data_IF_716309204859
#
_entry.id   IF_716309204859
#
_cell.length_a   1.000
_cell.length_b   1.000
_cell.length_c   1.000
_cell.angle_alpha   90.00
_cell.angle_beta   90.00
_cell.angle_gamma   90.00
#
_symmetry.space_group_name_H-M   'P 1'
#
loop_
_entity.id
_entity.type
_entity.pdbx_description
1 polymer ?
#
# COMPACT_ATOMS: atom_id res chain seq x y z
N UNK A 1 40.83 60.45 -20.82
CA UNK A 1 40.36 59.86 -19.74
C UNK A 1 39.85 58.79 -20.11
N UNK A 2 39.99 57.51 -20.13
CA UNK A 2 39.14 56.14 -20.06
C UNK A 2 38.17 56.10 -19.37
N UNK A 3 36.75 55.98 -18.93
CA UNK A 3 35.65 55.96 -18.20
C UNK A 3 36.30 54.81 -17.55
N UNK A 4 36.88 54.59 -16.37
CA UNK A 4 36.95 54.15 -15.59
C UNK A 4 35.57 52.75 -15.30
N UNK A 5 35.38 51.73 -15.05
CA UNK A 5 34.60 50.58 -15.34
C UNK A 5 33.31 50.97 -13.78
N UNK A 6 32.51 50.69 -14.27
CA UNK A 6 31.23 51.09 -12.92
C UNK A 6 30.83 49.45 -12.01
N UNK A 7 31.13 49.69 -10.76
CA UNK A 7 30.67 49.23 -9.61
C UNK A 7 29.31 48.80 -9.76
N UNK A 8 29.10 47.56 -9.51
CA UNK A 8 27.81 46.76 -8.96
C UNK A 8 27.59 47.25 -7.31
N UNK A 9 26.52 48.04 -6.83
CA UNK A 9 26.06 48.27 -5.60
C UNK A 9 24.77 47.70 -5.19
N UNK A 10 24.60 47.66 -4.27
CA UNK A 10 23.59 47.06 -3.01
C UNK A 10 22.81 48.29 -2.15
N UNK A 11 21.51 48.50 -2.43
CA UNK A 11 20.83 48.62 -1.41
C UNK A 11 19.87 48.25 -0.67
N UNK A 12 19.52 48.40 0.55
CA UNK A 12 18.19 47.16 0.97
C UNK A 12 16.98 48.44 1.46
N UNK A 13 15.67 47.99 1.42
CA UNK A 13 14.85 48.65 2.01
C UNK A 13 14.17 48.44 3.08
N UNK A 14 14.33 48.59 4.20
CA UNK A 14 13.68 48.22 5.64
C UNK A 14 12.21 48.82 5.43
N UNK A 15 11.79 48.00 6.10
CA UNK A 15 10.01 48.16 6.63
C UNK A 15 9.81 48.92 7.20
N UNK A 16 11.10 49.68 7.55
CA UNK A 16 10.57 51.33 8.14
C UNK A 16 10.85 52.20 7.05
N UNK A 17 10.48 51.75 5.66
CA UNK A 17 10.63 52.42 4.34
C UNK A 17 12.35 53.29 4.40
N UNK A 18 12.81 53.34 4.84
CA UNK A 18 14.60 53.63 5.10
C UNK A 18 15.25 52.71 4.32
N UNK A 19 16.02 53.44 3.39
CA UNK A 19 17.37 52.81 2.31
C UNK A 19 18.55 52.75 2.79
N UNK A 20 19.11 51.64 2.91
CA UNK A 20 20.89 51.16 3.43
C UNK A 20 21.64 52.78 2.95
N UNK A 21 22.90 52.38 3.41
CA UNK A 21 24.11 52.99 2.61
C UNK A 21 24.23 51.88 1.67
N UNK A 22 24.89 52.37 0.49
CA UNK A 22 25.26 51.82 -0.80
C UNK A 22 26.32 51.31 -0.19
N UNK A 23 26.20 49.57 -0.53
CA UNK A 23 27.36 48.54 -0.45
C UNK A 23 27.79 48.05 -1.87
N UNK A 24 29.17 47.49 -1.91
CA UNK A 24 29.64 47.55 -3.04
C UNK A 24 29.71 45.90 -3.04
N UNK A 25 29.22 45.41 -4.07
CA UNK A 25 28.53 44.00 -4.73
C UNK A 25 30.38 43.76 -5.50
N UNK A 26 30.61 44.25 -6.26
CA UNK A 26 31.94 44.32 -7.14
C UNK A 26 31.94 45.45 -8.05
N UNK A 27 33.36 45.66 -8.34
CA UNK A 27 34.17 47.08 -8.59
C UNK A 27 34.65 46.49 -10.26
N UNK A 28 34.60 45.18 -10.51
CA UNK A 28 34.92 44.88 -11.91
C UNK A 28 34.67 44.46 -13.13
N UNK A 29 33.03 44.64 -13.00
CA UNK A 29 32.43 44.29 -14.22
C UNK A 29 32.28 45.53 -15.26
N UNK A 30 32.48 45.13 -16.66
CA UNK A 30 32.96 45.35 -17.73
C UNK A 30 34.28 45.42 -18.29
N UNK A 31 34.57 45.05 -19.87
CA UNK A 31 35.25 45.65 -20.66
C UNK A 31 35.59 46.96 -21.21
N UNK A 32 36.10 47.71 -21.06
CA UNK A 32 35.97 48.96 -21.33
C UNK A 32 35.32 49.66 -22.80
N UNK A 33 35.13 51.28 -22.09
CA UNK A 33 35.08 52.02 -23.27
C UNK A 33 33.01 51.72 -23.53
N UNK A 34 31.95 52.01 -23.10
CA UNK A 34 30.67 52.73 -23.51
C UNK A 34 29.56 51.83 -23.06
N UNK A 35 29.43 51.27 -21.90
CA UNK A 35 28.21 50.86 -21.09
C UNK A 35 27.24 49.76 -21.46
N UNK A 36 27.04 49.09 -19.82
CA UNK A 36 25.94 48.78 -19.22
C UNK A 36 25.86 47.10 -19.34
N UNK A 37 26.42 46.55 -18.13
CA UNK A 37 25.73 45.52 -17.56
C UNK A 37 26.03 44.59 -18.03
N UNK A 38 26.99 43.69 -16.97
CA UNK A 38 27.10 42.59 -17.46
C UNK A 38 26.62 41.50 -16.09
N UNK A 39 25.70 41.99 -15.89
CA UNK A 39 24.63 41.65 -14.67
C UNK A 39 23.74 40.54 -14.91
N UNK A 40 23.86 39.26 -14.37
CA UNK A 40 22.51 38.43 -15.06
C UNK A 40 21.25 38.86 -13.92
N UNK A 41 19.87 38.28 -14.46
CA UNK A 41 18.66 38.81 -13.93
C UNK A 41 18.86 37.81 -12.36
N UNK A 42 18.87 38.74 -11.57
CA UNK A 42 18.93 37.94 -9.69
C UNK A 42 18.11 36.70 -9.40
N UNK A 43 18.18 36.08 -8.58
CA UNK A 43 17.17 35.05 -8.49
C UNK A 43 17.35 35.62 -6.80
N UNK A 44 16.06 35.25 -5.48
CA UNK A 44 15.80 35.35 -4.69
C UNK A 44 15.32 34.04 -3.91
N UNK A 45 15.34 33.81 -3.04
CA UNK A 45 14.53 32.63 -2.26
C UNK A 45 14.59 32.81 -0.79
N UNK A 46 14.08 32.14 -0.08
CA UNK A 46 13.69 32.14 1.45
C UNK A 46 14.50 31.23 2.11
N UNK A 47 15.68 31.24 2.79
CA UNK A 47 16.16 29.85 3.65
C UNK A 47 15.95 30.02 5.18
N UNK A 48 15.13 29.52 5.53
CA UNK A 48 14.24 29.56 6.42
C UNK A 48 14.30 30.52 7.45
N UNK A 49 13.82 31.31 6.81
CA UNK A 49 13.43 32.77 7.38
C UNK A 49 14.28 34.12 7.16
N UNK A 50 15.40 33.59 6.22
CA UNK A 50 16.66 34.12 5.81
C UNK A 50 16.92 34.54 4.57
N UNK A 51 16.05 35.50 3.71
CA UNK A 51 16.07 36.69 2.38
C UNK A 51 17.36 36.33 1.76
N UNK A 52 17.57 35.55 0.76
CA UNK A 52 18.95 35.56 -0.05
C UNK A 52 18.82 36.11 -1.04
N UNK A 53 19.34 37.21 -1.57
CA UNK A 53 19.57 38.03 -3.15
C UNK A 53 21.02 37.01 -3.85
N UNK A 54 20.63 36.31 -4.52
CA UNK A 54 22.25 36.15 -5.34
C UNK A 54 21.88 36.77 -7.01
N UNK A 55 22.70 37.75 -7.17
CA UNK A 55 23.92 38.84 -8.17
C UNK A 55 24.91 38.24 -9.06
N UNK A 56 24.83 37.30 -10.27
CA UNK A 56 25.61 36.95 -10.96
C UNK A 56 26.64 38.16 -12.14
N UNK A 57 27.74 38.09 -12.37
CA UNK A 57 28.20 38.57 -13.03
C UNK A 57 29.34 38.67 -14.09
N UNK A 58 29.85 38.72 -15.09
CA UNK A 58 30.96 38.51 -15.55
C UNK A 58 32.03 39.60 -15.32
N UNK A 59 33.24 38.96 -14.78
CA UNK A 59 34.41 39.86 -14.76
C UNK A 59 35.38 40.12 -15.50
N UNK A 60 35.77 41.11 -15.45
CA UNK A 60 36.44 41.83 -17.12
C UNK A 60 37.77 41.40 -17.20
N UNK A 61 38.13 40.99 -16.07
CA UNK A 61 39.73 40.33 -15.90
C UNK A 61 39.76 39.23 -16.58
N UNK A 62 39.03 38.07 -16.05
CA UNK A 62 38.87 36.98 -16.80
C UNK A 62 37.80 36.34 -17.44
N UNK A 63 37.14 37.16 -17.84
CA UNK A 63 35.72 36.54 -18.27
C UNK A 63 35.14 35.32 -17.85
N UNK A 64 35.34 35.24 -16.70
CA UNK A 64 34.45 33.97 -15.66
C UNK A 64 33.37 34.92 -15.38
N UNK A 65 32.07 33.55 -15.21
CA UNK A 65 30.78 34.48 -14.53
C UNK A 65 31.26 34.34 -12.95
N UNK A 66 30.62 35.27 -11.88
CA UNK A 66 30.87 35.09 -10.18
C UNK A 66 29.59 35.05 -10.22
N UNK A 67 29.15 34.86 -8.66
CA UNK A 67 27.73 35.09 -7.60
C UNK A 67 28.29 35.96 -6.41
N UNK A 68 27.80 36.39 -6.02
CA UNK A 68 27.80 37.47 -4.65
C UNK A 68 26.20 37.16 -4.37
N UNK A 69 25.82 36.78 -3.18
CA UNK A 69 24.45 36.51 -2.35
C UNK A 69 25.01 37.40 -1.33
N UNK A 70 23.51 38.36 -1.41
CA UNK A 70 23.48 39.03 0.06
C UNK A 70 22.08 38.29 0.83
N UNK A 71 22.34 38.43 2.10
CA UNK A 71 21.59 38.06 3.04
C UNK A 71 21.15 39.02 4.00
N UNK A 72 19.45 39.10 3.76
CA UNK A 72 18.70 40.13 4.92
C UNK A 72 18.94 41.13 4.52
N UNK A 73 18.99 42.11 5.06
CA UNK A 73 19.68 43.50 5.22
C UNK A 73 21.22 43.73 5.14
N UNK A 74 21.98 42.46 5.15
CA UNK A 74 23.49 42.02 5.55
C UNK A 74 24.35 42.78 4.08
N UNK A 75 25.39 42.90 4.51
CA UNK A 75 26.48 43.50 3.32
C UNK A 75 26.79 41.93 2.20
N UNK A 76 27.07 42.37 1.21
CA UNK A 76 27.25 41.50 0.44
C UNK A 76 28.68 40.52 0.64
N UNK A 77 28.26 39.46 0.35
CA UNK A 77 29.09 38.32 0.62
C UNK A 77 30.25 38.32 -0.04
N UNK A 78 31.24 37.18 0.23
CA UNK A 78 32.69 37.50 -0.86
C UNK A 78 31.89 37.12 -1.70
N UNK A 79 32.87 37.10 -3.25
CA UNK A 79 32.24 36.61 -4.41
C UNK A 79 33.13 35.28 -4.82
N UNK A 80 31.96 33.97 -5.76
CA UNK A 80 31.90 33.23 -5.61
C UNK A 80 32.18 32.80 -7.19
N UNK A 81 33.11 31.98 -7.67
CA UNK A 81 33.46 31.67 -9.23
C UNK A 81 31.93 30.69 -9.40
N UNK A 82 31.47 31.14 -10.47
CA UNK A 82 30.20 30.18 -11.00
C UNK A 82 30.62 29.37 -12.30
N UNK A 83 31.30 29.78 -13.07
CA UNK A 83 32.09 28.81 -14.31
C UNK A 83 33.32 28.69 -14.40
N UNK A 84 33.96 27.42 -15.02
CA UNK A 84 35.55 27.06 -15.09
C UNK A 84 35.40 27.21 -16.68
N UNK A 85 35.01 27.95 -17.36
CA UNK A 85 35.09 28.74 -18.61
C UNK A 85 35.11 29.85 -18.58
N UNK A 86 35.51 30.57 -20.03
CA UNK A 86 35.14 32.42 -20.02
C UNK A 86 33.45 32.03 -21.06
N UNK A 87 33.04 33.23 -20.21
CA UNK A 87 31.46 33.50 -20.75
C UNK A 87 31.07 34.29 -21.89
N UNK A 88 30.57 33.89 -22.79
CA UNK A 88 30.38 34.85 -23.85
C UNK A 88 29.62 36.18 -23.64
N UNK A 89 30.49 37.19 -23.91
CA UNK A 89 30.10 38.72 -23.78
C UNK A 89 30.05 39.03 -24.95
N UNK A 90 28.67 40.18 -25.14
CA UNK A 90 28.87 40.96 -26.66
C UNK A 90 29.01 39.75 -27.54
N UNK A 91 27.98 38.83 -28.11
CA UNK A 91 28.01 37.83 -29.29
C UNK A 91 28.28 38.58 -29.86
N UNK A 92 28.58 37.97 -31.17
CA UNK A 92 29.48 38.69 -32.42
C UNK A 92 28.14 39.20 -33.36
N UNK A 93 28.57 40.30 -33.91
CA UNK A 93 27.43 40.62 -34.60
C UNK A 93 26.24 41.62 -33.90
N UNK A 94 26.23 41.24 -32.39
CA UNK A 94 24.90 42.34 -32.09
C UNK A 94 25.59 43.80 -30.81
N UNK A 95 24.98 44.54 -30.92
CA UNK A 95 24.70 45.55 -30.26
C UNK A 95 25.10 45.51 -28.86
N UNK A 96 24.20 43.91 -28.36
CA UNK A 96 23.66 43.85 -27.37
C UNK A 96 25.38 43.07 -26.53
N UNK A 97 25.23 44.49 -24.75
CA UNK A 97 26.30 43.52 -24.41
C UNK A 97 26.26 42.87 -23.27
N UNK A 98 25.45 42.05 -23.26
CA UNK A 98 24.76 41.57 -21.78
C UNK A 98 25.90 39.92 -21.77
N UNK A 99 25.72 39.81 -20.73
CA UNK A 99 26.54 38.36 -20.48
C UNK A 99 25.42 37.57 -20.97
N UNK A 100 26.12 36.39 -22.09
CA UNK A 100 24.94 35.56 -22.30
C UNK A 100 24.95 34.30 -20.57
N UNK A 101 24.14 34.68 -19.85
CA UNK A 101 23.89 34.20 -18.83
C UNK A 101 22.40 34.07 -18.38
N UNK A 102 22.04 32.92 -17.12
CA UNK A 102 20.66 32.84 -16.74
C UNK A 102 20.90 32.06 -15.28
N UNK A 103 20.26 32.67 -14.00
CA UNK A 103 20.44 31.93 -13.00
C UNK A 103 18.37 31.69 -12.87
N UNK A 104 18.28 30.35 -12.71
CA UNK A 104 17.22 30.11 -12.03
C UNK A 104 17.36 29.18 -10.54
N UNK A 105 16.54 29.59 -9.65
CA UNK A 105 16.41 29.10 -8.28
C UNK A 105 15.23 27.79 -8.23
N UNK A 106 15.39 26.89 -7.29
CA UNK A 106 14.51 26.00 -7.21
C UNK A 106 14.73 25.84 -5.47
N UNK A 107 13.60 26.82 -4.47
CA UNK A 107 14.08 26.98 -3.48
C UNK A 107 15.43 27.20 -2.37
N UNK A 108 16.23 26.46 -2.39
CA UNK A 108 17.59 26.90 -1.80
C UNK A 108 18.90 26.08 -3.33
N UNK A 109 18.09 25.75 -4.36
CA UNK A 109 19.36 25.28 -5.20
C UNK A 109 19.15 26.40 -6.23
N UNK A 110 20.54 26.85 -6.85
CA UNK A 110 20.47 27.62 -7.92
C UNK A 110 21.15 27.16 -8.66
N UNK A 111 20.23 27.17 -10.46
CA UNK A 111 21.43 26.58 -11.65
C UNK A 111 21.21 28.35 -12.04
N UNK A 112 23.00 27.63 -12.52
CA UNK A 112 23.55 28.51 -13.79
C UNK A 112 23.22 28.56 -14.84
N UNK A 113 22.74 28.73 -16.46
CA UNK A 113 23.05 28.68 -17.36
C UNK A 113 23.85 29.70 -17.77
N UNK A 114 24.84 29.36 -19.21
CA UNK A 114 25.77 30.69 -19.57
C UNK A 114 26.28 29.75 -20.65
N UNK A 115 26.63 30.69 -22.18
CA UNK A 115 27.30 29.99 -23.21
C UNK A 115 29.09 30.51 -22.72
N UNK A 116 29.56 29.54 -23.16
CA UNK A 116 31.01 29.21 -23.08
C UNK A 116 31.49 30.37 -24.37
N UNK A 117 32.56 31.36 -23.97
CA UNK A 117 32.95 32.07 -25.12
C UNK A 117 34.02 31.66 -26.23
N UNK A 118 34.07 30.19 -26.12
CA UNK A 118 35.38 29.75 -27.22
C UNK A 118 34.35 28.86 -28.30
N UNK A 119 33.08 28.27 -28.25
CA UNK A 119 32.41 27.41 -28.78
C UNK A 119 31.01 28.48 -29.08
N UNK A 120 30.22 28.57 -27.73
CA UNK A 120 29.16 29.34 -27.82
C UNK A 120 28.54 28.21 -27.66
N UNK A 121 28.67 27.15 -26.78
CA UNK A 121 27.55 26.11 -26.17
C UNK A 121 27.19 26.26 -25.14
N UNK A 122 26.23 25.51 -24.72
CA UNK A 122 25.62 26.21 -23.38
C UNK A 122 26.02 25.01 -21.94
N UNK A 123 26.30 25.74 -21.23
CA UNK A 123 26.40 25.00 -19.95
C UNK A 123 26.19 25.38 -19.06
N UNK A 124 26.05 24.57 -17.99
CA UNK A 124 25.53 24.32 -16.71
C UNK A 124 26.44 23.92 -15.33
N UNK A 125 25.85 24.83 -14.58
CA UNK A 125 26.33 24.89 -12.93
C UNK A 125 25.55 24.82 -12.01
N UNK A 126 25.37 24.52 -10.56
CA UNK A 126 24.54 24.51 -9.99
C UNK A 126 25.52 24.75 -8.42
N UNK A 127 24.79 25.77 -7.45
CA UNK A 127 25.08 26.01 -5.87
C UNK A 127 23.92 25.61 -5.30
N UNK A 128 24.02 24.89 -4.09
CA UNK A 128 23.31 24.03 -2.96
C UNK A 128 23.63 25.39 -2.20
N UNK A 129 22.64 25.93 -1.89
CA UNK A 129 22.17 26.49 -0.83
C UNK A 129 23.07 27.84 -0.15
N UNK A 130 24.03 28.75 -1.49
CA UNK A 130 25.17 29.58 -1.34
C UNK A 130 26.50 28.79 -0.83
N UNK A 131 26.23 27.46 -0.91
CA UNK A 131 27.12 26.80 -0.72
C UNK A 131 28.42 26.30 -2.45
N UNK A 132 29.40 26.98 -2.44
CA UNK A 132 30.20 27.06 -3.64
C UNK A 132 29.86 26.12 -4.96
N UNK A 133 29.77 26.91 -5.91
CA UNK A 133 29.96 26.74 -7.31
C UNK A 133 31.16 25.53 -7.46
N UNK A 134 31.25 24.73 -7.77
CA UNK A 134 32.35 23.81 -7.73
C UNK A 134 32.25 22.21 -8.28
N UNK A 135 31.11 21.76 -8.53
CA UNK A 135 31.09 20.67 -9.33
C UNK A 135 31.96 21.13 -11.00
N UNK A 136 32.51 20.11 -11.94
CA UNK A 136 33.00 20.44 -13.24
C UNK A 136 31.32 20.90 -13.82
N UNK A 137 31.77 22.20 -15.01
CA UNK A 137 30.50 22.60 -15.83
C UNK A 137 30.04 20.98 -16.23
N UNK A 138 28.48 21.48 -16.53
CA UNK A 138 28.02 20.06 -17.61
C UNK A 138 27.78 20.91 -18.64
N UNK A 139 28.33 20.00 -20.25
CA UNK A 139 28.00 20.84 -20.98
C UNK A 139 26.39 20.26 -21.44
N UNK A 140 25.12 21.13 -21.94
CA UNK A 140 23.78 20.57 -21.60
C UNK A 140 23.41 20.81 -22.94
N UNK A 141 24.08 22.00 -24.26
CA UNK A 141 24.03 21.58 -25.65
C UNK A 141 25.31 21.86 -26.35
N UNK A 142 25.85 20.88 -26.85
CA UNK A 142 26.93 20.45 -28.18
C UNK A 142 26.21 21.11 -29.41
N UNK A 143 27.33 22.09 -30.14
CA UNK A 143 26.73 22.73 -31.34
C UNK A 143 25.76 23.85 -31.15
N UNK A 144 25.48 24.38 -30.49
CA UNK A 144 24.81 25.67 -30.41
C UNK A 144 25.90 26.68 -30.61
N UNK A 145 24.92 28.20 -30.86
CA UNK A 145 25.41 29.23 -31.08
C UNK A 145 24.46 30.01 -30.36
N UNK A 146 24.81 29.91 -29.11
CA UNK A 146 23.91 30.78 -28.14
C UNK A 146 24.44 32.02 -27.51
N UNK A 147 23.39 33.24 -27.81
CA UNK A 147 23.29 34.64 -28.21
C UNK A 147 22.83 35.19 -27.17
N UNK A 148 22.12 34.35 -26.69
CA UNK A 148 21.17 34.92 -25.32
C UNK A 148 20.31 33.97 -24.81
N UNK A 149 20.52 33.32 -23.39
CA UNK A 149 19.47 32.66 -23.05
C UNK A 149 18.81 32.85 -21.35
N UNK A 150 17.40 32.56 -21.41
CA UNK A 150 16.88 32.83 -20.33
C UNK A 150 15.93 31.42 -19.79
N UNK A 151 15.83 31.23 -18.64
CA UNK A 151 15.35 29.85 -17.98
C UNK A 151 14.40 30.31 -16.39
N UNK A 152 13.63 29.32 -16.62
CA UNK A 152 13.14 29.61 -14.98
C UNK A 152 12.31 28.38 -14.56
N UNK A 153 12.47 27.77 -12.99
CA UNK A 153 11.75 26.39 -12.64
C UNK A 153 10.85 26.93 -12.93
N UNK A 154 9.77 25.62 -13.05
CA UNK A 154 8.45 25.09 -13.50
C UNK A 154 8.33 23.89 -13.06
N UNK A 155 7.13 23.26 -12.41
CA UNK A 155 6.48 22.38 -12.70
C UNK A 155 5.17 21.78 -13.52
N UNK A 156 5.21 20.77 -14.57
CA UNK A 156 4.37 20.12 -15.30
C UNK A 156 3.20 19.35 -14.77
N UNK A 157 1.78 20.09 -15.26
CA UNK A 157 0.89 19.54 -14.92
C UNK A 157 0.98 17.85 -14.73
N UNK A 158 0.42 17.50 -13.92
CA UNK A 158 0.05 15.80 -13.94
C UNK A 158 0.14 15.33 -14.90
N UNK A 159 -0.29 15.76 -16.15
CA UNK A 159 -1.09 15.07 -17.44
C UNK A 159 0.23 15.08 -18.61
N UNK A 160 0.81 16.32 -17.72
CA UNK A 160 2.38 16.40 -18.96
C UNK A 160 3.77 15.77 -18.15
N UNK A 161 3.50 14.72 -17.35
CA UNK A 161 4.46 13.93 -16.22
C UNK A 161 4.61 14.61 -15.29
N UNK A 162 4.01 15.75 -14.71
CA UNK A 162 4.35 16.27 -13.24
C UNK A 162 5.76 16.59 -12.93
N UNK A 163 7.07 16.20 -14.19
CA UNK A 163 8.15 16.50 -13.21
C UNK A 163 8.64 18.32 -12.77
N UNK A 164 8.87 18.25 -11.86
CA UNK A 164 9.77 20.10 -11.89
C UNK A 164 11.19 19.97 -12.67
N UNK A 165 11.10 21.22 -13.55
CA UNK A 165 11.98 20.92 -14.50
C UNK A 165 13.03 22.30 -14.27
N UNK A 166 14.49 22.87 -14.62
CA UNK A 166 14.34 24.06 -14.91
C UNK A 166 14.17 23.89 -16.82
N UNK A 167 13.30 25.14 -17.48
CA UNK A 167 13.08 25.02 -18.84
C UNK A 167 13.30 26.79 -19.35
N UNK A 168 14.35 26.44 -19.98
CA UNK A 168 15.00 27.92 -20.91
C UNK A 168 14.65 28.11 -22.07
N UNK A 169 15.02 29.32 -22.26
CA UNK A 169 14.75 29.33 -24.50
C UNK A 169 15.97 30.02 -24.02
N UNK A 170 16.86 29.77 -25.57
CA UNK A 170 17.70 30.26 -26.17
C UNK A 170 18.00 30.65 -27.48
N UNK A 171 18.61 31.50 -27.51
CA UNK A 171 18.93 31.96 -29.24
C UNK A 171 19.77 31.02 -29.78
N UNK A 172 20.01 30.34 -30.98
CA UNK A 172 20.99 29.48 -31.56
C UNK A 172 21.05 30.20 -33.58
N UNK A 173 22.32 31.29 -33.32
CA UNK A 173 22.67 32.02 -34.39
C UNK A 173 22.12 32.58 -34.77
N UNK A 174 20.89 33.91 -34.15
CA UNK A 174 20.53 34.95 -34.73
C UNK A 174 21.51 36.44 -34.70
N UNK A 175 22.40 35.53 -34.13
CA UNK A 175 23.28 37.17 -33.53
C UNK A 175 22.49 38.21 -32.67
N UNK A 176 21.93 37.64 -31.71
CA UNK A 176 20.83 38.43 -30.94
C UNK A 176 19.53 39.46 -31.22
N UNK A 177 19.13 38.84 -32.89
CA UNK A 177 18.22 39.55 -33.59
C UNK A 177 17.11 38.41 -32.99
N UNK A 178 16.17 38.89 -34.12
CA UNK A 178 14.88 37.90 -33.58
C UNK A 178 14.77 37.15 -34.86
N UNK A 179 14.30 35.29 -34.34
CA UNK A 179 14.45 34.63 -35.23
C UNK A 179 15.01 33.30 -34.19
N UNK A 180 15.46 32.11 -34.71
CA UNK A 180 16.21 30.95 -34.05
C UNK A 180 16.08 31.11 -32.52
N UNK A 181 14.67 31.10 -32.12
CA UNK A 181 14.40 31.22 -30.78
C UNK A 181 14.17 29.44 -30.36
N UNK A 182 15.17 28.66 -29.64
CA UNK A 182 14.61 26.97 -29.53
C UNK A 182 14.34 27.00 -27.47
N UNK A 183 13.44 25.91 -27.30
CA UNK A 183 13.35 25.67 -26.08
C UNK A 183 14.25 24.50 -25.81
N UNK A 184 14.79 24.41 -24.60
CA UNK A 184 15.23 22.65 -23.64
C UNK A 184 15.09 23.01 -21.96
N UNK A 185 14.71 21.91 -21.77
CA UNK A 185 14.65 21.62 -20.31
C UNK A 185 15.06 20.54 -19.72
N UNK A 186 14.88 20.15 -18.63
CA UNK A 186 16.12 19.36 -17.53
C UNK A 186 15.37 19.41 -16.48
N UNK A 187 15.51 17.51 -16.37
CA UNK A 187 14.42 17.01 -15.25
C UNK A 187 15.23 17.85 -13.90
N UNK A 188 15.10 18.31 -12.79
CA UNK A 188 15.33 18.59 -11.43
C UNK A 188 14.97 17.52 -10.39
N UNK A 189 13.31 17.30 -10.31
CA UNK A 189 12.39 16.42 -9.79
C UNK A 189 11.59 15.52 -10.72
N UNK A 190 11.47 14.50 -10.74
CA UNK A 190 10.68 13.60 -10.95
C UNK A 190 9.04 13.73 -10.44
N UNK A 191 7.96 13.14 -10.91
CA UNK A 191 6.36 13.05 -10.40
C UNK A 191 6.69 12.18 -9.05
N UNK A 192 6.33 12.55 -8.47
CA UNK A 192 5.88 11.15 -7.45
C UNK A 192 5.33 10.40 -7.92
N UNK A 193 5.39 9.29 -8.42
CA UNK A 193 5.08 8.20 -8.90
C UNK A 193 3.69 7.55 -8.30
N UNK A 194 2.53 8.60 -8.68
CA UNK A 194 0.87 7.76 -8.25
C UNK A 194 0.11 7.09 -9.87
N UNK A 195 0.04 5.70 -9.40
CA UNK A 195 -1.29 5.56 -9.83
C UNK A 195 0.05 4.08 -11.44
N UNK A 196 0.78 3.51 -11.26
CA UNK A 196 1.27 2.70 -12.31
C UNK A 196 1.01 1.30 -11.76
N UNK A 197 0.56 0.78 -12.53
CA UNK A 197 0.06 -0.82 -12.17
C UNK A 197 1.48 -1.28 -12.00
N UNK A 198 1.66 -2.09 -11.03
CA UNK A 198 2.99 -2.72 -10.67
C UNK A 198 3.30 -4.39 -11.12
N UNK A 199 3.77 -4.71 -12.20
CA UNK A 199 4.41 -5.88 -12.68
C UNK A 199 5.46 -6.05 -12.15
N UNK A 200 5.46 -7.25 -11.48
CA UNK A 200 7.01 -7.50 -10.61
C UNK A 200 7.18 -9.02 -10.91
N UNK A 201 8.17 -9.64 -11.40
CA UNK A 201 8.72 -10.93 -11.67
C UNK A 201 9.84 -11.04 -11.18
N UNK A 202 9.85 -12.09 -10.09
CA UNK A 202 10.91 -12.05 -9.29
C UNK A 202 11.00 -12.51 -7.81
N UNK A 203 11.88 -12.42 -7.23
CA UNK A 203 11.67 -12.22 -5.18
C UNK A 203 12.09 -10.79 -4.97
N UNK A 204 10.92 -9.99 -4.22
CA UNK A 204 11.59 -8.50 -3.89
C UNK A 204 11.63 -8.72 -2.62
N UNK A 205 13.33 -8.70 -2.32
CA UNK A 205 13.93 -8.54 -1.07
C UNK A 205 13.67 -6.50 -0.55
N UNK A 206 12.30 -6.45 -0.05
CA UNK A 206 11.99 -5.48 0.59
C UNK A 206 11.52 -4.27 0.85
N UNK A 207 10.92 -4.45 -0.69
CA UNK A 207 10.02 -3.22 -0.94
C UNK A 207 8.39 -3.72 -1.18
N UNK A 208 7.45 -3.72 -0.02
CA UNK A 208 6.17 -3.70 -0.15
C UNK A 208 5.85 -2.91 -1.98
N UNK A 209 4.82 -3.37 -2.43
CA UNK A 209 4.16 -2.79 -3.85
C UNK A 209 3.10 -2.19 -3.24
N UNK A 210 3.30 -1.02 -2.64
CA UNK A 210 2.58 -0.07 -1.61
C UNK A 210 1.88 0.88 -2.45
N UNK A 211 1.00 0.88 -3.50
CA UNK A 211 -0.03 2.05 -4.17
C UNK A 211 -0.97 1.69 -4.11
N UNK A 212 -1.72 2.65 -4.27
CA UNK A 212 -3.14 2.61 -4.83
C UNK A 212 -3.74 2.15 -5.47
N UNK A 213 -3.50 1.24 -6.75
CA UNK A 213 -3.44 0.81 -8.51
C UNK A 213 -3.70 -0.73 -7.72
N UNK A 214 -3.69 -1.68 -8.86
CA UNK A 214 -4.05 -2.64 -9.56
C UNK A 214 -2.59 -3.61 -9.52
N UNK A 215 -1.99 -4.50 -9.04
CA UNK A 215 -0.70 -5.24 -9.03
C UNK A 215 -1.12 -6.62 -9.59
N UNK A 216 0.44 -6.88 -10.22
CA UNK A 216 0.49 -7.87 -10.22
C UNK A 216 1.95 -8.78 -10.13
N UNK A 217 2.00 -9.97 -9.06
CA UNK A 217 2.95 -10.23 -8.82
C UNK A 217 3.07 -11.32 -9.04
N UNK A 218 4.63 -12.69 -9.58
CA UNK A 218 4.97 -13.59 -9.83
C UNK A 218 5.99 -13.80 -9.00
N UNK A 219 6.67 -14.82 -7.76
CA UNK A 219 7.32 -14.78 -6.95
C UNK A 219 7.09 -14.74 -5.61
N UNK A 220 8.43 -14.30 -5.32
CA UNK A 220 7.92 -13.58 -3.46
C UNK A 220 7.98 -12.53 -3.34
N UNK A 221 6.86 -12.12 -2.41
CA UNK A 221 6.69 -10.95 -2.09
C UNK A 221 6.71 -11.01 -0.39
N UNK A 222 6.79 -9.59 -0.07
CA UNK A 222 7.30 -9.47 1.74
C UNK A 222 5.49 -8.46 1.73
N UNK A 223 4.93 -7.74 0.91
CA UNK A 223 3.79 -7.18 1.35
C UNK A 223 2.69 -6.84 0.09
N UNK A 224 1.95 -6.31 -0.02
CA UNK A 224 1.07 -5.72 -0.94
C UNK A 224 0.06 -4.81 -0.46
N UNK A 225 -0.14 -3.75 -0.37
CA UNK A 225 -1.64 -2.69 -0.45
C UNK A 225 -2.06 -1.80 -1.28
N UNK A 226 -2.69 -2.80 -1.95
CA UNK A 226 -3.49 -2.43 -3.29
C UNK A 226 -4.74 -2.32 -3.73
N UNK A 227 -5.41 -1.97 -4.42
CA UNK A 227 -6.72 -2.21 -4.57
C UNK A 227 -7.12 -3.19 -5.18
N UNK A 228 -6.70 -3.09 -6.30
CA UNK A 228 -6.52 -5.07 -6.21
C UNK A 228 -5.01 -5.64 -6.54
N UNK A 229 -4.99 -7.20 -6.02
CA UNK A 229 -3.92 -7.65 -6.53
C UNK A 229 -3.80 -9.27 -6.37
N UNK A 230 -3.33 -9.64 -7.93
CA UNK A 230 -2.60 -10.67 -8.52
C UNK A 230 -1.65 -11.67 -7.95
N UNK A 231 -1.62 -12.47 -7.54
CA UNK A 231 -0.46 -12.90 -6.60
C UNK A 231 -0.13 -14.18 -7.17
N UNK A 232 1.15 -14.77 -8.05
CA UNK A 232 0.92 -16.04 -7.99
C UNK A 232 2.56 -16.54 -7.62
N UNK A 233 2.98 -17.30 -6.26
CA UNK A 233 3.76 -18.00 -5.34
C UNK A 233 3.25 -17.59 -3.99
N UNK A 234 4.63 -17.12 -3.30
CA UNK A 234 4.68 -17.00 -2.09
C UNK A 234 4.73 -15.74 -1.42
N UNK A 235 3.53 -15.17 -0.63
CA UNK A 235 3.44 -13.39 0.21
C UNK A 235 3.81 -13.83 1.68
N UNK A 236 4.18 -12.81 2.12
CA UNK A 236 4.08 -12.36 3.82
C UNK A 236 3.14 -12.13 4.15
N UNK A 237 2.15 -11.38 3.35
CA UNK A 237 0.82 -10.12 3.64
C UNK A 237 0.26 -9.90 2.17
N UNK A 238 -0.92 -9.80 2.22
CA UNK A 238 -1.39 -9.24 1.30
C UNK A 238 -2.63 -8.70 1.92
N UNK A 239 -2.78 -7.34 1.49
CA UNK A 239 -3.76 -6.48 2.20
C UNK A 239 -4.37 -5.58 0.72
N UNK A 240 -5.45 -6.12 0.36
CA UNK A 240 -6.37 -5.16 -0.58
C UNK A 240 -8.13 -4.42 -0.45
N UNK A 241 -8.17 -3.96 -1.06
CA UNK A 241 -10.08 -4.74 -1.59
C UNK A 241 -10.04 -5.60 -2.35
N UNK A 242 -9.11 -6.32 -3.62
CA UNK A 242 -9.39 -7.37 -3.59
C UNK A 242 -8.21 -8.41 -3.99
N UNK A 243 -8.26 -9.72 -3.38
CA UNK A 243 -6.98 -10.39 -3.30
C UNK A 243 -7.22 -11.96 -4.60
N UNK A 244 -6.36 -11.67 -5.35
CA UNK A 244 -6.09 -12.93 -6.21
C UNK A 244 -5.13 -13.83 -6.26
N UNK A 245 -5.06 -14.95 -5.24
CA UNK A 245 -3.75 -15.86 -5.15
C UNK A 245 -3.88 -17.25 -5.41
N UNK A 246 -2.43 -17.77 -5.86
CA UNK A 246 -2.47 -19.06 -6.37
C UNK A 246 -1.46 -19.18 -5.34
N UNK A 247 -1.40 -19.91 -4.78
CA UNK A 247 0.18 -20.34 -3.94
C UNK A 247 0.31 -20.32 -2.43
N UNK A 248 1.31 -19.76 -1.77
CA UNK A 248 1.69 -19.81 -0.24
C UNK A 248 1.24 -18.77 0.38
N UNK A 249 0.46 -18.20 1.31
CA UNK A 249 0.96 -16.74 2.33
C UNK A 249 0.68 -16.83 3.91
N UNK A 250 1.26 -16.00 4.31
CA UNK A 250 1.28 -15.84 5.54
C UNK A 250 -0.09 -15.61 6.19
N UNK A 251 -0.09 -14.21 5.29
CA UNK A 251 -1.83 -13.60 5.77
C UNK A 251 -2.40 -12.60 5.13
N UNK A 252 -3.72 -12.94 4.63
CA UNK A 252 -4.26 -11.98 3.98
C UNK A 252 -5.64 -11.55 4.32
N UNK A 253 -5.37 -10.47 3.98
CA UNK A 253 -6.81 -9.17 4.98
C UNK A 253 -7.35 -8.10 3.77
N UNK A 254 -8.02 -8.89 3.31
CA UNK A 254 -8.91 -8.01 2.11
C UNK A 254 -10.49 -8.11 2.33
N UNK A 255 -11.38 -7.52 1.83
CA UNK A 255 -12.77 -6.70 1.50
C UNK A 255 -13.09 -8.62 0.97
N UNK A 256 -12.55 -8.97 -0.19
CA UNK A 256 -12.97 -9.84 -1.13
C UNK A 256 -11.34 -10.82 -1.50
N UNK A 257 -11.75 -12.26 -0.89
CA UNK A 257 -10.64 -12.98 -1.11
C UNK A 257 -10.61 -14.17 -2.50
N UNK A 258 -9.62 -14.58 -3.30
CA UNK A 258 -9.84 -15.96 -3.71
C UNK A 258 -8.47 -16.28 -3.72
N UNK A 259 -8.40 -17.67 -3.47
CA UNK A 259 -7.01 -18.51 -2.84
C UNK A 259 -7.12 -19.34 -3.26
N UNK A 260 -6.35 -19.74 -4.13
CA UNK A 260 -6.11 -21.38 -4.18
C UNK A 260 -4.54 -22.36 -3.70
N UNK A 261 -4.39 -22.92 -2.82
CA UNK A 261 -3.38 -23.08 -2.23
C UNK A 261 -3.69 -22.53 -0.51
N UNK A 262 -2.43 -22.28 -0.06
CA UNK A 262 -2.18 -22.54 1.46
C UNK A 262 -2.18 -20.70 1.82
N UNK A 263 -2.93 -20.84 3.65
CA UNK A 263 -2.90 -19.67 4.16
C UNK A 263 -2.34 -20.16 5.29
N UNK A 264 -1.80 -19.63 6.29
CA UNK A 264 -1.56 -19.32 8.01
C UNK A 264 -2.80 -18.24 8.66
N UNK A 265 -3.28 -17.22 7.82
CA UNK A 265 -4.59 -16.40 8.14
C UNK A 265 -5.26 -15.85 7.40
N UNK A 266 -6.78 -15.45 7.38
CA UNK A 266 -6.87 -14.88 6.11
C UNK A 266 -8.18 -13.87 6.95
N UNK A 267 -7.92 -12.95 6.87
CA UNK A 267 -9.22 -11.93 7.93
C UNK A 267 -9.88 -11.32 6.76
N UNK A 268 -11.38 -11.54 6.28
CA UNK A 268 -11.89 -11.23 5.31
C UNK A 268 -13.37 -10.99 5.21
N UNK A 269 -13.81 -10.04 4.76
CA UNK A 269 -15.33 -10.27 4.60
C UNK A 269 -15.83 -10.73 3.65
N UNK A 270 -15.20 -11.42 2.64
CA UNK A 270 -15.71 -12.35 1.74
C UNK A 270 -14.57 -13.04 1.36
N UNK A 271 -14.12 -14.65 1.70
CA UNK A 271 -13.65 -15.48 1.12
C UNK A 271 -13.81 -16.91 0.69
N UNK A 272 -13.20 -17.11 -0.32
CA UNK A 272 -12.94 -18.05 -1.67
C UNK A 272 -11.80 -18.95 -1.00
N UNK A 273 -12.03 -20.14 -1.03
CA UNK A 273 -10.28 -20.80 -0.78
C UNK A 273 -10.69 -22.45 -1.20
N UNK A 274 -9.60 -22.58 -1.98
CA UNK A 274 -9.31 -23.79 -2.09
C UNK A 274 -8.07 -24.00 -1.82
N UNK A 275 -7.94 -25.40 -0.68
CA UNK A 275 -7.04 -25.66 -0.28
C UNK A 275 -6.09 -25.72 1.14
N UNK A 276 -5.63 -24.99 2.00
CA UNK A 276 -5.60 -25.41 3.49
C UNK A 276 -5.28 -23.95 4.26
N UNK A 277 -5.90 -23.42 5.47
CA UNK A 277 -6.59 -22.30 5.72
C UNK A 277 -5.78 -22.81 7.27
N UNK A 278 -4.99 -22.43 8.17
CA UNK A 278 -4.19 -22.35 9.37
C UNK A 278 -6.02 -22.21 10.16
N UNK A 279 -6.20 -20.96 9.91
CA UNK A 279 -6.89 -19.74 10.35
C UNK A 279 -7.86 -19.09 9.25
N UNK A 280 -9.04 -19.12 9.99
CA UNK A 280 -10.09 -17.64 8.82
C UNK A 280 -10.96 -17.25 9.32
N UNK A 281 -11.19 -15.94 9.93
CA UNK A 281 -11.95 -15.06 10.16
C UNK A 281 -12.98 -14.14 8.56
N UNK A 282 -13.88 -13.52 9.04
CA UNK A 282 -14.52 -13.03 8.35
C UNK A 282 -16.07 -12.79 8.58
N UNK A 283 -16.52 -12.42 7.20
CA UNK A 283 -18.17 -12.06 7.47
C UNK A 283 -19.03 -13.16 6.52
N UNK A 284 -18.07 -14.23 5.51
CA UNK A 284 -18.50 -15.35 5.05
C UNK A 284 -17.22 -15.66 4.07
N UNK A 285 -17.38 -17.15 4.61
CA UNK A 285 -15.97 -17.69 4.13
C UNK A 285 -16.59 -19.27 3.71
N UNK A 286 -16.32 -19.66 2.25
CA UNK A 286 -16.29 -20.81 1.16
C UNK A 286 -14.87 -21.28 1.31
N UNK A 287 -14.63 -22.70 1.72
CA UNK A 287 -13.63 -23.63 1.88
C UNK A 287 -13.76 -25.15 1.47
N UNK A 288 -12.64 -25.02 0.59
CA UNK A 288 -12.49 -26.39 0.01
C UNK A 288 -10.94 -26.91 0.17
N UNK A 289 -10.99 -27.74 1.31
CA UNK A 289 -9.51 -28.01 1.30
C UNK A 289 -9.25 -28.59 2.89
N UNK A 290 -8.64 -27.82 3.62
CA UNK A 290 -8.56 -28.18 4.87
C UNK A 290 -8.36 -27.31 6.16
N UNK A 291 -9.06 -27.02 7.13
CA UNK A 291 -9.38 -25.83 7.73
C UNK A 291 -8.92 -26.52 9.50
N UNK A 292 -7.95 -25.10 9.97
CA UNK A 292 -7.32 -25.37 11.52
C UNK A 292 -8.48 -24.04 12.19
N UNK A 293 -8.60 -23.38 12.08
CA UNK A 293 -9.47 -22.82 12.91
C UNK A 293 -10.39 -21.87 11.87
N UNK A 294 -11.82 -21.47 12.08
CA UNK A 294 -12.95 -20.77 11.19
C UNK A 294 -13.54 -19.97 12.87
N UNK A 295 -13.59 -18.55 12.11
CA UNK A 295 -14.52 -17.40 12.90
C UNK A 295 -14.92 -16.70 11.47
N UNK A 296 -16.11 -17.15 11.42
CA UNK A 296 -17.09 -16.26 10.37
C UNK A 296 -18.53 -16.45 10.63
N UNK A 297 -19.13 -15.03 10.79
CA UNK A 297 -20.76 -15.17 10.39
C UNK A 297 -21.36 -16.20 9.70
N UNK A 298 -20.98 -16.59 8.15
CA UNK A 298 -21.42 -17.31 7.77
C UNK A 298 -20.58 -18.25 7.18
N UNK A 299 -20.24 -19.68 7.14
CA UNK A 299 -18.99 -20.80 7.32
C UNK A 299 -19.88 -21.72 5.89
N UNK A 300 -19.36 -22.16 4.67
CA UNK A 300 -19.20 -23.51 4.05
C UNK A 300 -18.25 -23.90 3.84
N UNK A 301 -18.39 -25.10 4.14
CA UNK A 301 -16.85 -26.06 4.44
C UNK A 301 -17.63 -27.22 3.42
N UNK A 302 -17.05 -27.75 2.80
CA UNK A 302 -16.73 -29.33 1.74
C UNK A 302 -15.54 -29.89 2.04
N UNK A 303 -14.76 -30.39 3.60
CA UNK A 303 -13.97 -30.88 3.39
C UNK A 303 -13.61 -31.07 4.86
N UNK A 304 -12.45 -31.72 4.97
CA UNK A 304 -11.86 -31.90 6.56
C UNK A 304 -11.22 -30.46 7.60
N UNK A 305 -12.06 -30.79 8.49
CA UNK A 305 -11.56 -29.76 9.49
C UNK A 305 -11.07 -30.57 10.71
N UNK A 306 -9.92 -29.95 11.07
CA UNK A 306 -8.71 -30.43 12.16
C UNK A 306 -8.92 -29.62 13.59
N UNK A 307 -9.99 -28.69 13.50
CA UNK A 307 -10.25 -27.93 14.45
C UNK A 307 -11.50 -26.72 14.85
N UNK A 308 -11.57 -26.00 15.18
CA UNK A 308 -13.01 -25.36 15.46
C UNK A 308 -13.63 -24.34 14.81
N UNK A 309 -14.64 -24.60 14.32
CA UNK A 309 -16.00 -24.05 13.12
C UNK A 309 -17.02 -23.26 14.14
N UNK A 310 -16.48 -21.81 14.40
CA UNK A 310 -17.75 -21.10 15.24
C UNK A 310 -18.33 -20.03 13.80
N UNK A 311 -19.43 -19.39 14.21
CA UNK A 311 -20.22 -18.62 13.66
C UNK A 311 -21.70 -18.79 13.82
N UNK A 312 -22.27 -17.59 13.22
CA UNK A 312 -23.57 -17.67 13.22
C UNK A 312 -24.48 -18.60 12.34
N UNK A 313 -24.12 -19.19 11.13
CA UNK A 313 -24.29 -20.28 10.86
C UNK A 313 -22.94 -20.80 10.17
N UNK A 314 -23.88 -22.62 10.14
CA UNK A 314 -22.32 -23.53 9.19
C UNK A 314 -22.72 -24.50 9.16
N UNK A 315 -22.66 -24.76 7.09
CA UNK A 315 -22.61 -25.91 6.23
C UNK A 315 -21.28 -26.82 6.66
N UNK A 316 -21.65 -28.13 6.75
CA UNK A 316 -19.98 -28.75 6.89
C UNK A 316 -20.17 -30.16 6.35
N UNK A 317 -19.52 -30.16 5.12
CA UNK A 317 -19.63 -31.32 5.04
C UNK A 317 -18.15 -31.95 4.83
N UNK A 318 -17.93 -33.64 5.69
CA UNK A 318 -16.72 -34.09 5.53
C UNK A 318 -16.69 -34.52 7.10
N UNK A 319 -14.93 -34.50 7.63
CA UNK A 319 -14.81 -35.23 8.98
C UNK A 319 -14.25 -33.28 9.66
N UNK A 320 -15.24 -33.20 11.05
CA UNK A 320 -14.62 -31.94 11.70
C UNK A 320 -14.12 -32.23 12.94
N UNK A 321 -13.44 -31.48 13.83
CA UNK A 321 -13.21 -31.86 15.76
C UNK A 321 -14.33 -31.26 16.41
N UNK A 322 -14.63 -30.07 15.70
CA UNK A 322 -15.31 -28.99 16.33
C UNK A 322 -16.31 -28.25 15.75
N UNK A 323 -17.09 -28.07 16.26
CA UNK A 323 -18.00 -26.96 16.02
C UNK A 323 -18.95 -26.56 17.16
N UNK A 324 -19.17 -24.71 17.13
CA UNK A 324 -20.03 -24.00 17.99
C UNK A 324 -20.80 -22.98 17.43
N UNK A 325 -20.95 -23.28 15.79
CA UNK A 325 -21.97 -22.30 15.10
C UNK A 325 -23.70 -22.47 15.29
N UNK A 326 -24.84 -21.42 15.26
CA UNK A 326 -25.70 -21.16 15.56
C UNK A 326 -26.61 -20.61 14.59
N UNK A 327 -27.13 -21.70 13.49
CA UNK A 327 -27.22 -23.33 13.59
C UNK A 327 -26.01 -24.11 12.67
N UNK A 328 -25.89 -25.13 13.18
CA UNK A 328 -25.02 -25.96 11.88
C UNK A 328 -25.65 -27.24 11.38
N UNK A 329 -25.62 -27.13 10.08
CA UNK A 329 -25.41 -28.41 9.14
C UNK A 329 -24.36 -29.22 9.15
N UNK A 330 -24.58 -30.29 9.44
CA UNK A 330 -23.48 -31.43 8.87
C UNK A 330 -23.41 -32.87 8.54
N UNK A 331 -22.83 -32.28 7.59
CA UNK A 331 -22.84 -34.50 6.57
C UNK A 331 -21.54 -34.17 6.81
N UNK A 332 -20.98 -36.04 7.17
CA UNK A 332 -20.03 -36.58 7.42
C UNK A 332 -19.48 -37.19 8.91
N UNK A 333 -18.39 -36.61 9.55
CA UNK A 333 -18.39 -37.15 11.01
C UNK A 333 -17.54 -36.25 11.85
N UNK A 334 -18.69 -35.65 13.16
CA UNK A 334 -17.67 -34.85 13.74
C UNK A 334 -17.59 -35.11 15.08
N UNK A 335 -16.58 -34.72 15.91
CA UNK A 335 -16.39 -34.93 17.56
C UNK A 335 -16.83 -34.53 18.60
N UNK A 336 -16.90 -33.07 18.24
CA UNK A 336 -17.75 -32.22 19.06
C UNK A 336 -18.63 -31.22 18.48
N UNK A 337 -20.05 -31.10 19.30
CA UNK A 337 -20.70 -29.67 18.73
C UNK A 337 -21.49 -29.32 19.62
N UNK A 338 -21.42 -27.84 19.45
CA UNK A 338 -22.17 -27.10 20.32
C UNK A 338 -23.15 -26.46 19.71
N UNK A 339 -24.33 -26.27 19.60
CA UNK A 339 -24.85 -25.36 18.84
C UNK A 339 -26.46 -25.04 19.45
N UNK A 340 -26.88 -24.09 18.58
CA UNK A 340 -28.27 -23.85 19.25
C UNK A 340 -29.09 -24.47 18.33
N UNK A 341 -29.18 -24.81 17.40
CA UNK A 341 -29.82 -25.45 16.77
C UNK A 341 -28.96 -26.37 15.86
N UNK A 342 -29.26 -27.77 15.36
CA UNK A 342 -28.15 -28.48 14.70
C UNK A 342 -28.63 -29.85 14.39
N UNK A 343 -28.52 -29.73 12.94
CA UNK A 343 -28.88 -30.81 11.90
C UNK A 343 -27.71 -31.95 11.23
N UNK A 344 -28.07 -32.92 11.26
CA UNK A 344 -26.78 -34.15 11.15
C UNK A 344 -27.14 -35.39 10.50
N UNK A 345 -26.71 -35.44 9.19
CA UNK A 345 -26.64 -36.15 8.34
C UNK A 345 -25.51 -37.61 8.45
N UNK A 346 -24.95 -37.46 9.47
CA UNK A 346 -23.85 -38.18 9.91
C UNK A 346 -23.13 -38.45 10.92
N UNK A 347 -21.96 -39.26 11.64
CA UNK A 347 -21.52 -39.67 12.81
C UNK A 347 -21.11 -38.36 13.56
N UNK A 348 -21.55 -38.56 15.06
CA UNK A 348 -21.58 -37.58 15.96
C UNK A 348 -20.78 -38.09 17.03
N UNK A 349 -19.56 -37.72 18.04
CA UNK A 349 -19.08 -38.03 18.89
C UNK A 349 -20.29 -37.63 19.84
N UNK A 350 -19.48 -36.49 20.29
CA UNK A 350 -20.47 -35.40 21.46
C UNK A 350 -21.09 -34.35 20.73
N UNK A 351 -22.38 -33.86 21.37
CA UNK A 351 -23.45 -32.96 20.69
C UNK A 351 -24.06 -32.13 22.19
N UNK A 352 -24.07 -31.06 22.49
CA UNK A 352 -24.42 -30.10 23.53
C UNK A 352 -25.27 -28.90 22.76
N UNK A 353 -26.28 -29.66 22.38
CA UNK A 353 -27.21 -28.45 21.91
C UNK A 353 -28.46 -28.27 22.10
N UNK A 354 -29.60 -27.12 22.21
CA UNK A 354 -30.57 -26.76 22.66
C UNK A 354 -31.52 -27.93 21.52
N UNK A 355 -31.54 -28.11 20.20
CA UNK A 355 -32.32 -29.12 19.58
C UNK A 355 -31.53 -29.75 18.20
N UNK A 356 -31.48 -30.60 18.22
CA UNK A 356 -31.05 -31.96 17.21
C UNK A 356 -32.04 -32.48 16.23
N UNK A 357 -31.80 -32.52 15.15
CA UNK A 357 -32.18 -33.65 14.02
C UNK A 357 -31.15 -33.94 13.77
N UNK A 358 -31.46 -35.27 13.56
CA UNK A 358 -29.80 -36.38 13.17
C UNK A 358 -30.96 -37.71 12.82
N UNK A 359 -29.91 -37.84 11.69
CA UNK A 359 -30.14 -39.70 10.63
C UNK A 359 -28.73 -40.11 10.82
N UNK A 360 -28.29 -40.66 11.96
CA UNK A 360 -26.97 -41.53 11.61
C UNK A 360 -26.89 -41.95 13.15
N UNK A 361 -25.25 -42.00 12.87
CA UNK A 361 -24.93 -42.54 14.77
C UNK A 361 -24.30 -41.34 15.82
N UNK A 362 -25.16 -41.20 16.99
CA UNK A 362 -24.55 -40.02 18.42
C UNK A 362 -23.93 -40.77 19.59
N UNK A 363 -22.27 -40.36 19.77
CA UNK A 363 -22.48 -41.35 20.88
C UNK A 363 -22.56 -40.43 22.57
N UNK A 364 -22.74 -39.47 22.61
CA UNK A 364 -22.94 -38.66 23.42
C UNK A 364 -23.82 -37.07 23.36
N UNK A 365 -24.90 -37.25 23.96
CA UNK A 365 -26.21 -36.24 23.21
C UNK A 365 -26.71 -35.42 24.35
N UNK A 366 -26.22 -34.29 25.27
CA UNK A 366 -27.27 -33.96 26.10
C UNK A 366 -27.67 -32.53 25.08
N UNK A 367 -29.08 -32.21 25.41
CA UNK A 367 -30.25 -31.77 24.70
C UNK A 367 -31.83 -31.24 25.41
N UNK A 368 -31.35 -29.79 25.04
CA UNK A 368 -33.39 -29.72 25.64
C UNK A 368 -34.22 -30.37 24.42
N UNK A 369 -34.19 -30.65 23.51
CA UNK A 369 -35.24 -31.55 22.34
C UNK A 369 -34.70 -32.20 21.29
N UNK A 370 -34.59 -33.55 21.26
CA UNK A 370 -34.07 -34.31 19.93
C UNK A 370 -35.47 -35.03 19.21
N UNK A 371 -34.90 -35.04 18.07
CA UNK A 371 -35.50 -36.03 16.92
C UNK A 371 -33.83 -37.27 16.26
N UNK A 372 -33.83 -38.10 16.18
CA UNK A 372 -33.10 -38.98 16.14
C UNK A 372 -33.72 -40.77 15.05
N UNK A 373 -33.31 -40.67 14.51
CA UNK A 373 -32.89 -41.82 13.64
C UNK A 373 -32.00 -42.52 13.52
N UNK A 374 -31.43 -43.49 14.03
CA UNK A 374 -30.20 -43.99 13.91
C UNK A 374 -29.85 -44.76 15.27
N UNK A 375 -27.97 -44.66 15.27
CA UNK A 375 -28.24 -45.42 17.22
C UNK A 375 -27.86 -44.38 17.67
N UNK A 376 -28.28 -44.51 18.91
CA UNK A 376 -27.40 -42.94 20.35
C UNK A 376 -26.98 -43.77 21.43
N UNK A 377 -25.64 -44.32 21.57
CA UNK A 377 -25.11 -44.91 22.75
C UNK A 377 -25.69 -43.70 24.10
N UNK A 378 -25.96 -42.82 24.34
CA UNK A 378 -26.40 -41.94 25.54
C UNK A 378 -26.81 -40.65 25.26
N UNK A 379 -28.13 -40.54 25.95
CA UNK A 379 -28.76 -39.35 25.76
C UNK A 379 -29.23 -38.48 27.09
N UNK A 380 -29.26 -37.61 27.46
CA UNK A 380 -30.24 -36.35 28.31
C UNK A 380 -30.85 -35.61 27.97
N UNK A 381 -32.11 -35.32 28.03
CA UNK A 381 -33.24 -34.51 27.10
C UNK A 381 -34.53 -34.54 27.48
N UNK A 382 -35.24 -33.24 27.76
CA UNK A 382 -36.35 -33.32 27.89
C UNK A 382 -37.21 -32.16 26.87
N UNK A 383 -37.93 -32.75 25.92
CA UNK A 383 -38.78 -34.13 25.41
C UNK A 383 -37.06 -34.91 23.91
N UNK A 384 -37.53 -36.28 23.85
CA UNK A 384 -36.99 -36.89 22.88
C UNK A 384 -37.83 -37.91 21.72
N UNK A 385 -37.32 -37.63 20.70
CA UNK A 385 -38.46 -38.58 19.73
C UNK A 385 -36.83 -39.75 19.49
N UNK A 386 -36.90 -41.15 19.37
CA UNK A 386 -35.97 -42.07 18.91
C UNK A 386 -36.73 -42.97 17.58
N UNK A 387 -35.77 -43.13 16.78
CA UNK A 387 -36.06 -44.78 15.38
C UNK A 387 -35.09 -45.20 15.36
N UNK A 388 -34.68 -46.17 16.54
CA UNK A 388 -33.57 -46.84 16.42
C UNK A 388 -32.67 -47.59 17.44
N UNK A 389 -31.87 -47.64 17.69
CA UNK A 389 -31.24 -48.42 18.81
C UNK A 389 -30.26 -47.07 20.04
N UNK A 390 -30.66 -47.71 21.17
CA UNK A 390 -29.63 -46.59 22.53
C UNK A 390 -29.31 -47.61 23.30
N UNK A 391 -28.18 -47.36 23.64
CA UNK A 391 -27.78 -47.90 25.23
C UNK A 391 -28.33 -47.53 26.64
N UNK A 392 -28.08 -45.64 26.72
CA UNK A 392 -28.65 -45.54 28.03
C UNK A 392 -29.20 -43.96 27.41
N UNK A 393 -30.60 -44.12 28.32
CA UNK A 393 -31.36 -42.64 28.11
C UNK A 393 -31.87 -42.24 29.23
N UNK A 394 -31.77 -41.18 29.22
CA UNK A 394 -32.13 -40.49 30.44
C UNK A 394 -32.97 -39.07 30.53
N UNK A 395 -34.46 -39.56 30.53
CA UNK A 395 -35.49 -37.99 29.31
C UNK A 395 -36.51 -38.17 29.85
N UNK A 396 -36.92 -36.53 30.25
CA UNK A 396 -38.22 -36.05 30.91
C UNK A 396 -39.09 -36.55 29.83
N UNK A 397 -39.13 -37.04 29.00
CA UNK A 397 -40.48 -37.42 28.01
C UNK A 397 -39.41 -38.52 26.63
N UNK A 398 -39.57 -39.67 26.97
CA UNK A 398 -39.19 -40.40 25.59
C UNK A 398 -40.56 -40.99 24.26
N UNK A 399 -39.99 -40.72 23.40
CA UNK A 399 -41.22 -41.88 22.32
C UNK A 399 -40.18 -42.60 21.64
N UNK A 400 -40.41 -44.04 22.02
CA UNK A 400 -39.08 -44.39 21.17
C UNK A 400 -39.64 -45.84 20.29
N UNK A 401 -39.28 -46.36 18.98
CA UNK A 401 -39.32 -47.21 18.16
C UNK A 401 -38.49 -47.77 17.38
N UNK A 402 -37.37 -48.91 18.49
CA UNK A 402 -36.46 -49.32 18.51
C UNK A 402 -35.76 -50.11 19.47
N UNK A 403 -34.27 -49.69 20.11
CA UNK A 403 -34.17 -51.11 20.85
C UNK A 403 -33.49 -50.32 22.04
N UNK A 404 -33.43 -50.27 23.54
CA UNK A 404 -32.78 -49.86 24.56
C UNK A 404 -32.20 -50.75 25.30
N UNK A 405 -31.32 -50.52 25.76
CA UNK A 405 -30.50 -51.43 27.32
C UNK A 405 -30.17 -50.87 28.28
N UNK A 406 -30.65 -49.42 28.64
CA UNK A 406 -30.63 -48.87 29.92
C UNK A 406 -31.72 -47.28 29.72
N UNK A 407 -32.49 -47.33 30.47
CA UNK A 407 -33.59 -45.88 30.81
C UNK A 407 -34.08 -45.71 31.57
N UNK A 408 -34.14 -44.72 32.21
CA UNK A 408 -34.89 -43.58 33.30
C UNK A 408 -35.60 -42.38 32.52
N UNK A 409 -36.82 -42.92 32.14
CA UNK A 409 -37.52 -42.00 31.88
C UNK A 409 -39.13 -41.81 32.43
N UNK A 410 -39.51 -40.56 32.44
CA UNK A 410 -40.63 -40.51 32.90
C UNK A 410 -41.39 -39.08 32.22
N UNK A 411 -42.70 -39.65 31.65
CA UNK A 411 -43.12 -40.76 30.71
C UNK A 411 -42.57 -41.04 30.08
N UNK A 412 -42.89 -42.70 29.30
CA UNK A 412 -42.38 -42.84 27.89
C UNK A 412 -43.36 -43.46 27.34
N UNK A 413 -43.07 -43.46 25.68
CA UNK A 413 -44.04 -44.48 24.75
C UNK A 413 -43.14 -45.51 23.86
N UNK A 414 -42.73 -46.29 24.05
CA UNK A 414 -42.44 -47.62 23.61
C UNK A 414 -42.90 -48.65 22.79
N UNK A 415 -42.34 -48.65 21.22
CA UNK A 415 -42.99 -49.40 20.74
C UNK A 415 -41.47 -50.40 20.19
N UNK A 416 -41.09 -50.73 21.38
CA UNK A 416 -39.67 -51.09 21.35
C UNK A 416 -39.41 -52.63 21.94
N UNK A 417 -38.06 -53.25 22.14
CA UNK A 417 -36.92 -54.19 22.62
C UNK A 417 -36.52 -53.49 23.73
N UNK A 418 -36.97 -53.77 25.00
CA UNK A 418 -36.73 -53.25 26.39
C UNK A 418 -35.71 -53.76 27.32
N UNK A 419 -34.53 -53.59 27.77
CA UNK A 419 -33.41 -54.83 28.50
C UNK A 419 -33.35 -54.46 30.13
N UNK A 420 -34.08 -53.01 30.73
CA UNK A 420 -33.99 -52.27 31.57
C UNK A 420 -34.67 -52.45 32.66
N UNK A 421 -34.39 -51.93 33.83
CA UNK A 421 -34.56 -52.22 35.22
C UNK A 421 -35.05 -51.21 36.01
N UNK A 422 -35.51 -49.70 35.70
CA UNK A 422 -36.06 -48.94 36.81
C UNK A 422 -37.34 -48.61 36.26
N UNK A 423 -38.03 -48.73 37.86
CA UNK A 423 -39.39 -48.53 37.99
C UNK A 423 -39.80 -46.98 37.98
N UNK A 424 -40.70 -47.06 36.50
CA UNK A 424 -41.50 -45.83 36.44
C UNK A 424 -42.65 -46.26 35.38
N UNK A 425 -44.07 -45.73 35.60
CA UNK A 425 -45.13 -46.01 34.50
C UNK A 425 -44.99 -45.56 33.19
N UNK A 426 -45.06 -46.59 31.91
CA UNK A 426 -45.17 -46.35 30.71
C UNK A 426 -46.06 -47.17 29.55
N UNK A 427 -46.91 -47.14 28.82
CA UNK A 427 -47.20 -47.40 27.61
C UNK A 427 -46.55 -48.42 26.77
N UNK A 428 -46.19 -49.57 27.17
CA UNK A 428 -45.29 -50.44 26.21
C UNK A 428 -46.21 -51.56 25.26
N UNK A 429 -46.03 -51.56 23.65
CA UNK A 429 -46.09 -52.69 23.12
C UNK A 429 -45.09 -53.64 22.73
N UNK A 430 -44.41 -54.37 23.13
CA UNK A 430 -42.87 -54.81 23.20
C UNK A 430 -42.70 -56.19 24.12
N UNK A 431 -41.77 -56.54 23.92
CA UNK A 431 -40.69 -58.08 24.62
C UNK A 431 -40.79 -56.93 25.49
N UNK A 432 -40.36 -57.36 26.93
CA UNK A 432 -39.77 -56.91 28.40
C UNK A 432 -39.15 -58.39 28.35
N UNK A 433 -37.35 -58.01 29.00
CA UNK A 433 -37.23 -58.86 29.93
C UNK A 433 -36.28 -58.31 31.19
N UNK A 434 -36.99 -58.34 32.23
CA UNK A 434 -36.39 -58.01 33.52
C UNK A 434 -35.29 -58.71 33.84
N UNK A 435 -34.32 -58.41 34.27
CA UNK A 435 -33.32 -58.92 34.73
C UNK A 435 -32.61 -58.22 36.31
N UNK A 436 -33.20 -59.60 37.27
CA UNK A 436 -33.29 -59.32 38.74
C UNK A 436 -31.97 -58.69 39.33
#
# INVERSE_FOLDING_TARGET
>A
TGSLLGPIYHKSLSSADSLSSRQTVDSDTGNGNGVRASIVPPVYWDDGGSEKIMVAFTDSGDDLLYSVVVTDDGAPEARKVISDNTVAVSPAGTGSKQTVANLANDSSVVYAHYANRADLDIYRDKASNDGGWGGPDVEEIDGATCHWIRGNVFTHSSGNGGSTVVGYTYDNGSAGKTGYIFYNEFVIRAPALDSQAAYLSGASAGTPASDSSTAYLVGQSVGSDNKAAYIGGESISSISQSAFMSGEAATISSQSTYLAGQSTMTDNRSAYMAGVAASASGQSAYLAGEAGALDSASVYMAVIAAGVVSGRAAYMSGENTASGSQPSYLAGTSVATSSKSLYINAEAGATDSMSVYMTGIATLASQKSAYASGEALAQSNVPAYLKGQSSTSNSQALYLRGQSSSSNTMPAYMAAKDTASGNIAGYMFGVAIAIG
#
